data_IF_865512467399
#
_entry.id   IF_865512467399
#
_cell.length_a   1.000
_cell.length_b   1.000
_cell.length_c   1.000
_cell.angle_alpha   90.00
_cell.angle_beta   90.00
_cell.angle_gamma   90.00
#
_symmetry.space_group_name_H-M   'P 1'
#
loop_
_entity.id
_entity.type
_entity.pdbx_description
1 polymer ?
#
# COMPACT_ATOMS: atom_id res chain seq x y z
N UNK A 1 -2.09 -12.47 -13.20
CA UNK A 1 -2.68 -11.70 -11.42
C UNK A 1 -3.99 -12.52 -10.82
N UNK A 2 -5.29 -11.79 -12.00
CA UNK A 2 -6.53 -12.05 -11.35
C UNK A 2 -6.37 -13.24 -11.05
N UNK A 3 -6.11 -14.22 -12.23
CA UNK A 3 -6.29 -16.10 -11.97
C UNK A 3 -5.67 -16.61 -10.78
N UNK A 4 -4.60 -15.88 -10.76
CA UNK A 4 -3.33 -16.35 -9.35
C UNK A 4 -3.77 -15.84 -8.18
N UNK A 5 -4.47 -14.64 -8.02
CA UNK A 5 -5.36 -14.57 -6.37
C UNK A 5 -6.52 -15.03 -6.68
N UNK A 6 -7.58 -15.84 -7.81
CA UNK A 6 -8.73 -16.21 -7.46
C UNK A 6 -8.34 -17.67 -7.04
N UNK A 7 -7.23 -18.62 -7.79
CA UNK A 7 -6.42 -19.48 -7.36
C UNK A 7 -6.33 -19.83 -5.72
N UNK A 8 -5.33 -18.69 -5.40
CA UNK A 8 -5.09 -18.54 -4.09
C UNK A 8 -5.91 -18.72 -3.01
N UNK A 9 -7.38 -17.77 -3.45
CA UNK A 9 -8.48 -17.48 -2.58
C UNK A 9 -9.36 -18.70 -2.20
N UNK A 10 -9.17 -19.35 -3.79
CA UNK A 10 -9.93 -20.90 -3.28
C UNK A 10 -9.18 -21.57 -2.55
N UNK A 11 -8.17 -21.99 -3.00
CA UNK A 11 -6.71 -22.73 -1.92
C UNK A 11 -6.57 -22.92 -0.96
N UNK A 12 -7.05 -21.53 -0.12
CA UNK A 12 -7.12 -20.61 0.97
C UNK A 12 -8.71 -21.25 2.20
N UNK A 13 -9.41 -21.38 0.44
CA UNK A 13 -10.87 -21.73 1.73
C UNK A 13 -11.75 -23.19 1.20
N UNK A 14 -11.44 -23.58 0.24
CA UNK A 14 -11.84 -25.01 -0.12
C UNK A 14 -10.81 -25.73 -0.15
N UNK A 15 -11.54 -27.13 0.63
CA UNK A 15 -10.75 -28.39 0.91
C UNK A 15 -9.90 -28.87 0.16
N UNK A 16 -10.10 -29.18 -1.57
CA UNK A 16 -9.76 -29.57 -2.60
C UNK A 16 -10.38 -28.42 -3.31
N UNK A 17 -9.37 -28.05 -3.97
CA UNK A 17 -9.33 -26.99 -5.24
C UNK A 17 -9.03 -27.75 -6.28
N UNK A 18 -10.38 -27.25 -7.74
CA UNK A 18 -10.26 -27.17 -8.93
C UNK A 18 -10.18 -26.29 -9.71
N UNK A 19 -9.31 -26.05 -10.46
CA UNK A 19 -9.37 -24.01 -11.58
C UNK A 19 -8.65 -24.34 -12.58
N UNK A 20 -9.43 -23.99 -13.99
CA UNK A 20 -9.45 -24.10 -14.87
C UNK A 20 -9.07 -22.71 -15.46
N UNK A 21 -8.02 -22.18 -15.43
CA UNK A 21 -7.60 -20.61 -16.07
C UNK A 21 -6.95 -20.50 -17.47
N UNK A 22 -6.81 -19.52 -17.83
CA UNK A 22 -5.86 -19.58 -18.99
C UNK A 22 -4.80 -19.76 -18.63
N UNK A 23 -3.98 -19.73 -17.66
CA UNK A 23 -2.40 -19.27 -17.31
C UNK A 23 -2.16 -20.65 -15.96
N UNK A 24 -3.17 -20.87 -15.40
CA UNK A 24 -2.86 -21.65 -14.34
C UNK A 24 -4.35 -23.05 -14.03
N UNK A 25 -3.21 -23.70 -13.99
CA UNK A 25 -4.51 -25.55 -13.96
C UNK A 25 -3.98 -26.29 -13.04
N UNK A 26 -5.14 -26.74 -11.96
CA UNK A 26 -4.78 -27.47 -11.20
C UNK A 26 -6.28 -27.98 -10.88
N UNK A 27 -5.82 -29.32 -10.15
CA UNK A 27 -7.20 -30.43 -9.99
C UNK A 27 -6.80 -31.59 -8.80
N UNK A 28 -8.10 -31.10 -8.12
CA UNK A 28 -7.61 -31.79 -7.15
C UNK A 28 -7.15 -31.64 -5.90
N UNK A 29 -6.20 -30.04 -6.24
CA UNK A 29 -4.91 -29.59 -5.23
C UNK A 29 -5.64 -29.55 -3.61
N UNK A 30 -4.98 -29.73 -2.54
CA UNK A 30 -4.59 -29.52 -1.64
C UNK A 30 -3.59 -28.97 -0.88
N UNK A 31 -4.27 -27.64 0.03
CA UNK A 31 -3.56 -26.54 0.40
C UNK A 31 -3.65 -26.74 2.08
N UNK A 32 -2.85 -27.69 2.74
CA UNK A 32 -2.67 -27.76 4.09
C UNK A 32 -1.92 -27.34 4.97
N UNK A 33 -1.11 -26.60 6.21
CA UNK A 33 -2.34 -25.83 7.19
C UNK A 33 -3.24 -25.37 6.63
N UNK A 34 -4.53 -24.94 5.98
CA UNK A 34 -5.44 -23.38 6.16
C UNK A 34 -4.83 -22.55 7.02
N UNK A 35 -5.25 -21.65 6.41
CA UNK A 35 -5.03 -20.56 6.99
C UNK A 35 -6.15 -20.06 8.18
N UNK A 36 -5.41 -19.70 9.39
CA UNK A 36 -6.11 -19.67 11.07
C UNK A 36 -6.77 -18.58 10.76
N UNK A 37 -7.07 -16.97 10.55
CA UNK A 37 -7.84 -16.17 9.84
C UNK A 37 -8.94 -16.83 8.81
N UNK A 38 -10.70 -16.33 9.14
CA UNK A 38 -11.31 -16.13 8.77
C UNK A 38 -11.86 -15.57 8.33
N UNK A 39 -12.78 -15.31 6.82
CA UNK A 39 -12.86 -16.51 5.95
C UNK A 39 -11.38 -17.06 5.77
N UNK A 40 -10.65 -16.11 5.54
CA UNK A 40 -9.32 -16.32 4.93
C UNK A 40 -8.51 -15.05 5.77
N UNK A 41 -7.01 -15.19 5.27
CA UNK A 41 -5.96 -13.58 5.28
C UNK A 41 -6.63 -12.30 4.51
N UNK A 42 -6.86 -11.12 5.12
CA UNK A 42 -6.67 -9.99 4.23
C UNK A 42 -5.68 -10.13 2.85
N UNK A 43 -6.40 -9.75 1.93
CA UNK A 43 -5.67 -9.57 0.22
C UNK A 43 -4.65 -8.34 -0.09
N UNK A 44 -3.66 -7.61 -0.07
CA UNK A 44 -3.13 -6.23 -0.83
C UNK A 44 -2.78 -6.90 -1.98
N UNK A 45 -3.41 -5.92 -2.78
CA UNK A 45 -2.36 -6.09 -4.50
C UNK A 45 -2.23 -4.57 -4.10
N UNK A 46 -0.78 -4.73 -4.48
CA UNK A 46 -0.20 -3.10 -5.02
C UNK A 46 0.32 -3.15 -6.05
N UNK A 47 -0.01 -1.61 -6.90
CA UNK A 47 0.53 -1.27 -7.83
C UNK A 47 -0.90 -0.13 -8.45
N UNK A 48 -0.34 1.35 -9.30
CA UNK A 48 -1.42 1.85 -9.67
C UNK A 48 -2.23 2.11 -11.07
N UNK A 49 -2.13 0.87 -11.74
CA UNK A 49 -2.29 0.50 -13.12
C UNK A 49 -3.85 0.45 -13.04
N UNK A 50 -4.20 1.58 -13.93
CA UNK A 50 -5.78 1.93 -13.77
C UNK A 50 -6.70 0.60 -14.48
N UNK A 51 -6.01 0.06 -15.58
CA UNK A 51 -7.54 -1.01 -16.17
C UNK A 51 -7.21 -2.34 -15.71
N UNK A 52 -5.85 -2.91 -15.20
CA UNK A 52 -6.05 -3.74 -14.94
C UNK A 52 -6.08 -4.24 -13.17
N UNK A 53 -5.26 -3.40 -12.74
CA UNK A 53 -4.87 -3.58 -11.59
C UNK A 53 -5.64 -2.96 -10.67
N UNK A 54 -5.92 -1.61 -10.19
CA UNK A 54 -7.29 -1.25 -9.62
C UNK A 54 -8.31 -2.13 -10.35
N UNK A 55 -8.94 -2.49 -10.92
CA UNK A 55 -10.01 -3.82 -11.87
C UNK A 55 -10.01 -4.77 -10.25
N UNK A 56 -8.71 -5.28 -10.49
CA UNK A 56 -8.31 -6.46 -10.10
C UNK A 56 -8.61 -6.17 -8.53
N UNK A 57 -7.94 -4.82 -7.53
CA UNK A 57 -8.34 -4.56 -6.65
C UNK A 57 -10.04 -4.56 -6.69
N UNK A 58 -10.80 -3.82 -7.01
CA UNK A 58 -12.14 -3.81 -6.71
C UNK A 58 -12.89 -5.31 -6.78
N UNK A 59 -12.47 -6.16 -7.42
CA UNK A 59 -13.00 -7.48 -7.70
C UNK A 59 -12.64 -8.48 -6.42
N UNK A 60 -11.44 -8.43 -5.89
CA UNK A 60 -10.77 -9.57 -5.46
C UNK A 60 -9.76 -9.35 -3.99
N UNK A 61 -9.46 -8.02 -4.29
CA UNK A 61 -8.57 -7.68 -2.60
C UNK A 61 -9.06 -6.87 -1.69
N UNK A 62 -8.82 -7.25 -0.50
CA UNK A 62 -9.34 -6.57 1.08
C UNK A 62 -8.59 -5.23 0.93
N UNK A 63 -7.51 -4.97 0.70
CA UNK A 63 -6.74 -3.64 0.60
C UNK A 63 -5.86 -3.33 -0.90
N UNK A 64 -5.04 -2.12 -0.97
CA UNK A 64 -5.08 -1.47 -2.11
C UNK A 64 -3.35 -1.11 -1.80
N UNK A 65 -2.52 -0.63 -2.41
CA UNK A 65 -1.28 0.09 -1.87
C UNK A 65 -0.43 0.59 -3.47
N UNK A 66 -1.17 1.93 -3.00
CA UNK A 66 -0.94 2.66 -4.11
C UNK A 66 1.17 3.05 -4.25
N UNK A 67 2.06 2.08 -4.89
CA UNK A 67 3.10 2.94 -4.96
C UNK A 67 3.88 4.02 -5.47
N UNK A 68 3.33 4.80 -6.85
CA UNK A 68 3.73 6.12 -6.89
C UNK A 68 2.60 6.96 -7.04
N UNK A 69 3.43 8.40 -7.92
CA UNK A 69 2.71 9.87 -7.41
C UNK A 69 2.65 10.19 -6.70
N UNK A 70 2.23 11.58 -7.04
CA UNK A 70 2.07 12.36 -6.18
C UNK A 70 0.60 12.58 -5.10
N UNK A 71 0.39 13.27 -4.31
CA UNK A 71 -1.22 13.42 -4.06
C UNK A 71 -2.52 13.42 -4.88
N UNK A 72 -2.54 14.15 -5.90
CA UNK A 72 -2.99 14.32 -6.96
C UNK A 72 -3.41 13.08 -7.86
N UNK A 73 -2.08 12.20 -7.75
CA UNK A 73 -1.89 11.28 -8.95
C UNK A 73 -2.65 10.27 -8.09
N UNK A 74 -2.20 9.79 -6.40
CA UNK A 74 -3.16 9.07 -5.56
C UNK A 74 -4.45 9.44 -6.06
N UNK A 75 -5.00 10.82 -5.32
CA UNK A 75 -6.52 11.10 -5.33
C UNK A 75 -7.00 10.38 -6.97
N UNK A 76 -6.63 11.27 -7.80
CA UNK A 76 -7.00 10.10 -9.24
C UNK A 76 -6.84 8.64 -9.69
N UNK A 77 -6.00 8.20 -8.67
CA UNK A 77 -6.01 6.73 -8.76
C UNK A 77 -7.32 5.87 -7.92
N UNK A 78 -7.20 6.87 -6.55
CA UNK A 78 -8.45 6.35 -5.94
C UNK A 78 -9.95 6.01 -6.60
N UNK A 79 -9.89 7.51 -7.23
CA UNK A 79 -11.21 7.91 -8.08
C UNK A 79 -11.73 6.73 -8.80
N UNK A 80 -10.40 6.20 -10.04
CA UNK A 80 -10.67 4.81 -10.57
C UNK A 80 -10.88 4.16 -9.93
N UNK A 81 -9.89 3.63 -8.68
CA UNK A 81 -10.70 2.11 -8.34
C UNK A 81 -12.12 2.53 -7.91
N UNK A 82 -12.65 3.49 -7.10
CA UNK A 82 -14.20 3.81 -7.01
C UNK A 82 -14.88 3.19 -8.39
N UNK A 83 -14.84 4.20 -9.55
CA UNK A 83 -15.05 3.89 -10.40
C UNK A 83 -15.50 2.22 -10.77
N UNK A 84 -14.49 1.14 -10.33
CA UNK A 84 -14.55 -0.48 -10.95
C UNK A 84 -15.09 -0.64 -9.70
N UNK A 85 -15.35 -0.37 -8.43
CA UNK A 85 -16.13 -0.42 -7.28
C UNK A 85 -17.63 -0.56 -7.85
N UNK A 86 -17.84 0.63 -8.50
CA UNK A 86 -19.51 0.84 -8.59
C UNK A 86 -19.60 0.04 -10.05
N UNK A 87 -18.86 -0.31 -10.74
CA UNK A 87 -19.26 -1.18 -11.65
C UNK A 87 -19.10 -2.83 -11.58
N UNK A 88 -18.53 -3.05 -10.64
CA UNK A 88 -18.66 -4.15 -10.02
C UNK A 88 -19.29 -4.53 -8.84
N UNK A 89 -20.38 -3.64 -8.39
CA UNK A 89 -21.54 -3.77 -6.92
C UNK A 89 -21.02 -3.60 -6.28
N UNK A 90 -19.30 -3.14 -6.01
CA UNK A 90 -18.68 -3.25 -4.33
C UNK A 90 -18.37 -1.98 -4.00
N UNK A 91 -18.59 -2.13 -2.14
CA UNK A 91 -18.77 -1.15 -1.59
C UNK A 91 -17.17 -1.02 -1.53
N UNK A 92 -16.32 0.33 -1.68
CA UNK A 92 -15.43 0.94 -2.12
C UNK A 92 -14.81 0.80 -0.81
N UNK A 93 -15.95 1.66 0.39
CA UNK A 93 -14.78 1.77 1.68
C UNK A 93 -14.97 0.64 2.48
N UNK A 94 -15.31 -0.74 1.73
CA UNK A 94 -14.62 -1.77 2.53
C UNK A 94 -12.99 -2.85 2.04
N UNK A 95 -12.46 -1.52 1.39
CA UNK A 95 -11.20 -1.86 0.65
C UNK A 95 -10.53 -0.65 1.74
N UNK A 96 -9.20 -1.46 2.40
CA UNK A 96 -8.45 -0.14 2.80
C UNK A 96 -6.88 0.17 1.65
N UNK A 97 -7.49 1.61 2.07
CA UNK A 97 -6.42 2.52 1.07
C UNK A 97 -5.16 3.03 1.10
N UNK A 98 -3.75 2.16 0.90
CA UNK A 98 -2.90 2.17 1.51
C UNK A 98 -2.06 2.74 0.62
N UNK A 99 -0.63 3.34 1.18
CA UNK A 99 0.22 4.20 0.48
C UNK A 99 1.82 3.82 1.20
N UNK A 100 2.16 3.33 0.11
CA UNK A 100 3.98 3.44 0.30
C UNK A 100 4.34 4.28 -0.23
N UNK A 101 5.74 5.08 0.76
CA UNK A 101 6.78 5.84 0.38
C UNK A 101 7.97 5.63 0.94
N UNK A 102 8.84 5.71 0.53
CA UNK A 102 10.03 5.77 1.32
C UNK A 102 10.10 7.74 2.20
N UNK A 103 10.70 7.53 3.40
CA UNK A 103 10.66 8.66 3.92
C UNK A 103 11.90 9.01 4.53
N UNK A 104 12.12 10.37 4.79
CA UNK A 104 13.83 11.29 5.42
C UNK A 104 13.26 11.89 6.45
N UNK A 105 13.23 11.58 7.51
CA UNK A 105 13.11 13.14 8.44
C UNK A 105 14.25 13.83 8.88
N UNK A 106 13.88 15.27 9.09
CA UNK A 106 14.62 15.43 10.23
C UNK A 106 13.82 16.64 11.08
N UNK A 107 14.09 17.13 12.49
CA UNK A 107 13.64 17.94 13.13
C UNK A 107 13.75 19.50 12.40
N UNK A 108 14.41 20.20 11.54
CA UNK A 108 14.31 21.24 11.44
C UNK A 108 15.27 21.29 9.89
N UNK A 109 14.76 22.32 9.43
CA UNK A 109 16.33 22.59 7.82
C UNK A 109 17.43 22.51 8.19
N UNK A 110 18.17 23.17 9.33
CA UNK A 110 19.98 22.62 9.57
C UNK A 110 20.00 21.49 9.70
N UNK A 111 19.01 20.66 10.68
CA UNK A 111 19.01 19.00 10.81
C UNK A 111 19.23 18.45 9.28
N UNK A 112 17.83 18.71 8.69
CA UNK A 112 17.89 18.03 7.20
C UNK A 112 19.07 18.09 6.30
N UNK A 113 19.61 19.80 6.29
CA UNK A 113 20.74 19.86 5.44
C UNK A 113 22.18 19.01 5.82
N UNK A 114 22.09 18.92 6.96
CA UNK A 114 23.19 18.18 7.87
C UNK A 114 23.21 16.41 7.48
N UNK A 115 21.82 16.14 7.59
CA UNK A 115 21.63 14.39 7.05
C UNK A 115 21.87 13.96 5.58
N UNK A 116 21.42 15.31 4.16
CA UNK A 116 21.52 15.39 3.57
C UNK A 116 22.73 14.77 3.06
N UNK A 117 23.80 16.19 3.10
CA UNK A 117 24.86 16.09 3.06
C UNK A 117 25.79 14.46 3.63
N UNK A 118 25.10 14.37 4.55
CA UNK A 118 26.09 13.07 5.42
C UNK A 118 25.73 11.60 4.22
N UNK A 119 24.29 12.02 4.03
CA UNK A 119 23.58 10.60 3.06
C UNK A 119 24.09 10.46 1.76
N UNK A 120 24.63 11.90 0.91
CA UNK A 120 24.52 12.17 -0.52
C UNK A 120 25.95 11.39 -0.62
N UNK A 121 26.64 10.50 0.22
CA UNK A 121 28.44 10.07 0.02
C UNK A 121 27.07 7.90 -0.64
N UNK A 122 26.12 7.94 -0.25
CA UNK A 122 25.60 6.56 -0.18
C UNK A 122 24.23 6.44 -1.38
N UNK A 123 24.33 7.30 -2.35
CA UNK A 123 23.59 7.47 -3.41
C UNK A 123 22.10 8.70 -3.40
N UNK A 124 21.37 8.66 -4.17
CA UNK A 124 20.23 9.48 -4.37
C UNK A 124 18.88 9.03 -3.23
N UNK A 125 18.96 10.27 -2.32
CA UNK A 125 17.45 10.39 -1.66
C UNK A 125 15.99 9.85 -2.41
N UNK A 126 15.21 9.01 -1.79
CA UNK A 126 14.31 8.82 -2.69
C UNK A 126 13.01 8.79 -1.87
N UNK A 127 11.53 9.09 -2.44
CA UNK A 127 10.39 9.40 -1.65
C UNK A 127 10.61 10.50 -1.07
N UNK A 128 10.37 10.44 0.27
CA UNK A 128 9.91 12.44 0.78
C UNK A 128 11.29 12.45 1.80
N UNK A 129 11.83 13.63 1.88
CA UNK A 129 13.01 14.04 2.38
C UNK A 129 12.82 15.50 2.57
N UNK A 130 12.36 15.28 4.14
CA UNK A 130 12.18 16.95 4.94
C UNK A 130 12.11 16.90 6.13
N UNK A 131 11.63 17.96 6.89
CA UNK A 131 11.01 18.27 8.05
C UNK A 131 9.75 17.23 8.52
N UNK A 132 9.72 17.08 10.14
CA UNK A 132 8.55 16.90 10.85
C UNK A 132 7.51 17.25 10.08
N UNK A 133 7.82 18.80 10.25
CA UNK A 133 6.23 19.87 9.47
C UNK A 133 5.84 19.58 8.68
N UNK A 134 6.54 19.52 7.49
CA UNK A 134 6.15 19.05 6.11
C UNK A 134 5.63 17.68 5.92
N UNK A 135 6.26 16.70 6.85
CA UNK A 135 5.84 15.24 6.93
C UNK A 135 4.22 15.72 7.51
N UNK A 136 4.07 15.81 8.38
CA UNK A 136 2.82 16.27 8.75
C UNK A 136 1.88 16.74 7.84
N UNK A 137 2.11 17.83 7.23
CA UNK A 137 1.50 18.56 6.04
C UNK A 137 1.18 17.34 4.91
N UNK A 138 2.12 16.42 4.13
CA UNK A 138 1.76 15.72 3.34
C UNK A 138 1.03 14.84 3.80
N UNK A 139 1.00 14.08 5.00
CA UNK A 139 0.24 13.41 5.50
C UNK A 139 -1.34 13.76 5.46
N UNK A 140 -1.66 14.39 6.24
CA UNK A 140 -2.78 15.11 5.84
C UNK A 140 -3.51 15.11 4.74
N UNK A 141 -2.38 15.61 3.80
CA UNK A 141 -2.84 15.97 2.08
C UNK A 141 -3.31 14.46 1.19
N UNK A 142 -2.47 13.10 2.39
CA UNK A 142 -3.11 11.56 1.33
C UNK A 142 -4.44 11.31 2.28
N UNK A 143 -4.07 11.95 3.83
CA UNK A 143 -5.65 11.61 4.45
C UNK A 143 -6.50 12.47 3.62
N UNK A 144 -6.41 13.30 3.09
CA UNK A 144 -7.71 13.90 2.12
C UNK A 144 -8.02 13.67 1.14
N UNK A 145 -7.17 13.00 0.98
CA UNK A 145 -7.09 12.22 -0.87
C UNK A 145 -7.72 10.76 -0.22
N UNK A 146 -8.26 10.44 0.71
CA UNK A 146 -8.51 9.28 0.96
C UNK A 146 -7.73 7.93 0.91
N UNK A 147 -6.53 8.32 1.88
CA UNK A 147 -5.55 7.28 2.06
C UNK A 147 -5.83 6.47 3.58
N UNK A 148 -6.01 5.77 3.89
CA UNK A 148 -6.36 4.94 5.06
C UNK A 148 -5.01 4.55 5.92
N UNK A 149 -4.04 4.24 5.30
CA UNK A 149 -3.04 3.59 6.05
C UNK A 149 -1.34 4.15 4.90
N UNK A 150 -0.58 4.78 5.65
CA UNK A 150 0.78 5.43 5.34
C UNK A 150 1.70 4.67 5.62
N UNK A 151 2.78 3.83 4.79
CA UNK A 151 3.34 2.78 5.20
C UNK A 151 4.81 3.67 4.43
N UNK A 152 5.94 3.28 5.66
CA UNK A 152 7.11 3.63 5.46
C UNK A 152 8.17 2.73 5.03
N UNK A 153 8.31 3.05 3.79
CA UNK A 153 9.09 2.03 3.60
C UNK A 153 10.71 2.46 4.07
N UNK A 154 11.41 2.26 4.99
CA UNK A 154 12.14 2.82 5.62
C UNK A 154 13.96 1.89 4.69
N UNK A 155 14.22 2.92 3.48
CA UNK A 155 15.49 2.25 2.67
C UNK A 155 16.48 2.59 3.47
N UNK A 156 16.94 3.04 4.09
CA UNK A 156 18.27 3.89 4.93
C UNK A 156 18.22 3.24 6.50
N UNK A 157 17.64 2.57 6.58
CA UNK A 157 17.50 1.76 7.97
C UNK A 157 17.52 3.50 9.21
N UNK A 158 17.38 4.30 9.06
CA UNK A 158 17.50 5.91 9.34
C UNK A 158 16.90 5.67 10.92
N UNK A 159 17.50 5.37 12.14
CA UNK A 159 17.04 5.45 13.13
C UNK A 159 16.10 6.66 13.58
N UNK A 160 16.85 7.66 13.56
CA UNK A 160 16.06 9.31 13.77
C UNK A 160 14.50 9.41 13.28
N UNK A 161 14.83 9.13 11.96
CA UNK A 161 13.22 9.11 10.94
C UNK A 161 12.10 8.35 12.26
N UNK A 162 12.70 7.29 12.18
CA UNK A 162 11.65 5.76 12.94
C UNK A 162 11.41 6.62 14.45
N UNK A 163 12.28 7.16 15.27
CA UNK A 163 11.94 7.92 16.34
C UNK A 163 10.97 8.96 15.74
N UNK A 164 11.61 10.48 15.05
CA UNK A 164 10.84 11.35 14.76
C UNK A 164 9.28 11.04 14.15
N UNK A 165 9.03 9.20 13.58
CA UNK A 165 7.80 9.31 12.97
C UNK A 165 6.83 9.29 14.18
N UNK A 166 7.29 7.87 15.63
CA UNK A 166 6.92 7.65 16.90
C UNK A 166 6.55 9.21 17.30
N UNK A 167 7.34 10.18 17.82
CA UNK A 167 7.49 10.42 18.76
C UNK A 167 6.38 11.97 18.22
N UNK A 168 7.14 12.63 16.87
CA UNK A 168 6.30 13.60 16.70
C UNK A 168 5.33 13.83 15.48
N UNK A 169 5.23 12.58 14.56
CA UNK A 169 4.25 12.47 13.70
C UNK A 169 3.06 11.87 14.02
N UNK A 170 2.82 10.64 14.48
CA UNK A 170 2.03 9.67 14.46
C UNK A 170 1.00 10.38 15.58
N UNK A 171 1.34 11.07 16.60
CA UNK A 171 0.56 11.68 17.55
C UNK A 171 -0.42 12.60 16.73
N UNK A 172 -0.60 13.08 15.98
CA UNK A 172 -1.30 13.85 14.70
C UNK A 172 -2.21 13.13 14.01
N UNK A 173 -2.47 11.90 14.12
CA UNK A 173 -2.92 11.18 13.09
C UNK A 173 -3.45 9.95 13.74
N UNK A 174 -3.18 9.77 15.46
CA UNK A 174 -3.95 8.91 16.52
C UNK A 174 -5.40 8.92 16.87
#
# INVERSE_FOLDING_TARGET
>A
MEEAVQLILKMWTEPRTTFHGRYFHVEDAILEPKPVQKPRPPVMIAGGGEQLTLRAVANLADACNIVDGDVAEVRHKLAVLRGHCDAAGRDYDTIEKTRIQPWLLARDAAALAAKRERLAAHGPLCGFVGTVSEAIDLIGQYQDAGVDLLINADRRNDVETRELFASDVMPHFA
#
